data_IF_788955275364
#
_entry.id   IF_788955275364
#
_cell.length_a   1.000
_cell.length_b   1.000
_cell.length_c   1.000
_cell.angle_alpha   90.00
_cell.angle_beta   90.00
_cell.angle_gamma   90.00
#
_symmetry.space_group_name_H-M   'P 1'
#
loop_
_entity.id
_entity.type
_entity.pdbx_description
1 polymer ?
#
# COMPACT_ATOMS: atom_id res chain seq x y z
N UNK A 1 -23.93 -13.85 2.35
CA UNK A 1 -23.98 -12.87 0.89
C UNK A 1 -22.61 -11.99 1.38
N UNK A 2 -21.89 -11.74 -0.05
CA UNK A 2 -21.00 -10.77 0.39
C UNK A 2 -21.39 -9.03 0.42
N UNK A 3 -20.61 -8.30 1.31
CA UNK A 3 -21.02 -6.76 1.83
C UNK A 3 -20.56 -5.98 0.27
N UNK A 4 -21.61 -5.39 0.05
CA UNK A 4 -21.54 -4.65 -1.61
C UNK A 4 -21.79 -3.02 -0.67
N UNK A 5 -21.51 -2.07 -2.05
CA UNK A 5 -21.35 -0.65 -1.88
C UNK A 5 -21.50 0.21 -3.05
N UNK A 6 -22.72 1.04 -2.77
CA UNK A 6 -23.49 2.16 -3.69
C UNK A 6 -22.95 3.22 -4.15
N UNK A 7 -22.45 3.78 -4.56
CA UNK A 7 -22.45 5.14 -4.76
C UNK A 7 -23.50 6.02 -5.89
N UNK A 8 -24.18 6.89 -5.03
CA UNK A 8 -25.00 7.53 -5.71
C UNK A 8 -24.74 9.33 -6.10
N UNK A 9 -25.46 10.02 -6.97
CA UNK A 9 -24.93 11.21 -7.41
C UNK A 9 -26.24 11.74 -7.79
N UNK A 10 -25.82 13.20 -8.54
CA UNK A 10 -27.06 14.22 -9.11
C UNK A 10 -28.11 14.11 -8.32
N UNK A 11 -27.84 14.47 -6.87
CA UNK A 11 -28.50 15.02 -6.17
C UNK A 11 -28.73 17.12 -6.61
N UNK A 12 -29.72 17.48 -6.72
CA UNK A 12 -30.22 18.46 -6.98
C UNK A 12 -29.93 19.60 -5.46
N UNK A 13 -29.19 20.63 -5.74
CA UNK A 13 -28.83 21.42 -4.45
C UNK A 13 -29.90 21.55 -3.05
N UNK A 14 -31.16 22.25 -3.88
CA UNK A 14 -32.27 22.60 -3.07
C UNK A 14 -32.77 21.09 -2.46
N UNK A 15 -32.51 20.00 -2.62
CA UNK A 15 -33.21 18.76 -1.65
C UNK A 15 -31.86 18.39 -0.99
N UNK A 16 -30.30 18.82 -1.22
CA UNK A 16 -29.80 18.45 -0.11
C UNK A 16 -29.85 18.59 1.55
N UNK A 17 -30.61 19.52 2.25
CA UNK A 17 -30.44 19.38 3.02
C UNK A 17 -31.50 18.45 3.50
N UNK A 18 -32.63 18.58 3.31
CA UNK A 18 -33.23 17.69 3.57
C UNK A 18 -33.03 16.45 3.22
N UNK A 19 -32.81 15.82 2.31
CA UNK A 19 -32.51 14.29 2.07
C UNK A 19 -31.32 13.80 2.70
N UNK A 20 -29.93 15.15 3.44
CA UNK A 20 -29.21 14.42 4.39
C UNK A 20 -29.81 15.18 5.67
N UNK A 21 -30.95 15.62 6.17
CA UNK A 21 -31.49 14.75 7.33
C UNK A 21 -32.57 14.15 7.63
N UNK A 22 -32.76 13.26 6.39
CA UNK A 22 -33.70 12.30 6.32
C UNK A 22 -32.32 10.99 6.28
N UNK A 23 -31.59 11.16 6.07
CA UNK A 23 -30.38 10.08 6.52
C UNK A 23 -30.05 10.09 8.31
N UNK A 24 -30.11 10.93 8.71
CA UNK A 24 -29.80 11.95 10.06
C UNK A 24 -31.04 10.99 10.97
N UNK A 25 -32.08 11.14 10.21
CA UNK A 25 -33.11 10.43 10.79
C UNK A 25 -33.22 8.64 10.57
N UNK A 26 -32.62 8.25 9.89
CA UNK A 26 -32.64 6.74 9.29
C UNK A 26 -32.81 6.58 8.13
N UNK A 27 -33.58 7.17 7.00
CA UNK A 27 -33.72 6.76 5.88
C UNK A 27 -32.66 7.43 4.83
N UNK A 28 -32.37 6.82 3.77
CA UNK A 28 -31.24 6.90 2.82
C UNK A 28 -32.59 6.93 1.99
N UNK A 29 -32.74 8.50 1.15
CA UNK A 29 -33.47 8.46 0.21
C UNK A 29 -33.22 8.59 -1.29
N UNK A 30 -34.17 8.43 -2.33
CA UNK A 30 -33.86 8.23 -4.11
C UNK A 30 -34.91 9.00 -5.04
N UNK A 31 -34.49 9.67 -5.35
CA UNK A 31 -35.72 9.96 -6.44
C UNK A 31 -35.91 9.75 -7.94
N UNK A 32 -37.01 9.22 -8.44
CA UNK A 32 -37.53 9.18 -9.94
C UNK A 32 -38.16 9.67 -10.36
N UNK A 33 -38.04 10.02 -11.69
CA UNK A 33 -39.03 10.69 -12.66
C UNK A 33 -40.04 9.83 -13.13
N UNK A 34 -41.22 10.52 -12.45
CA UNK A 34 -42.72 9.49 -12.88
C UNK A 34 -42.74 8.29 -11.79
N UNK A 35 -42.45 7.84 -11.02
CA UNK A 35 -42.67 6.81 -10.37
C UNK A 35 -43.72 6.84 -9.39
N UNK A 36 -45.13 6.37 -9.65
CA UNK A 36 -46.31 6.31 -8.65
C UNK A 36 -46.41 5.36 -7.97
N UNK A 37 -45.71 4.40 -8.05
CA UNK A 37 -45.83 3.17 -7.27
C UNK A 37 -44.70 2.65 -6.83
N UNK A 38 -44.18 1.70 -5.84
CA UNK A 38 -43.21 0.86 -5.20
C UNK A 38 -42.50 -0.14 -6.31
N UNK A 39 -41.30 0.24 -6.67
CA UNK A 39 -40.17 -0.54 -7.11
C UNK A 39 -41.04 -2.45 -7.23
N UNK A 40 -41.19 -2.87 -6.37
CA UNK A 40 -41.67 -4.21 -6.02
C UNK A 40 -43.00 -4.35 -6.37
N UNK A 41 -43.68 -3.55 -6.82
CA UNK A 41 -45.00 -3.24 -7.42
C UNK A 41 -44.65 -3.48 -9.23
N UNK A 42 -43.46 -2.56 -9.74
CA UNK A 42 -43.59 -2.08 -11.13
C UNK A 42 -41.92 -1.61 -10.83
N UNK A 43 -41.16 -2.81 -11.85
CA UNK A 43 -39.70 -2.13 -11.56
C UNK A 43 -39.80 -0.92 -12.64
N UNK A 44 -39.23 -0.69 -12.50
CA UNK A 44 -38.68 1.17 -13.23
C UNK A 44 -37.64 0.77 -13.42
N UNK A 45 -37.32 0.39 -14.64
CA UNK A 45 -36.29 0.32 -15.53
C UNK A 45 -35.04 0.49 -14.50
N UNK A 46 -33.56 1.26 -14.68
CA UNK A 46 -32.35 1.14 -14.51
C UNK A 46 -32.19 1.31 -13.23
N UNK A 47 -33.20 1.55 -11.99
CA UNK A 47 -33.38 1.96 -10.97
C UNK A 47 -33.54 0.19 -9.86
N UNK A 48 -34.43 -0.64 -10.33
CA UNK A 48 -34.43 -2.04 -9.85
C UNK A 48 -33.27 -2.85 -9.01
N UNK A 49 -32.01 -2.17 -9.37
CA UNK A 49 -31.08 -2.39 -8.26
C UNK A 49 -30.73 -2.12 -6.37
N UNK A 50 -32.08 -1.09 -6.48
CA UNK A 50 -32.15 -0.60 -5.09
C UNK A 50 -32.73 -1.63 -4.31
N UNK A 51 -33.94 -2.86 -4.68
CA UNK A 51 -34.16 -3.61 -4.59
C UNK A 51 -33.37 -5.49 -4.49
N UNK A 52 -31.78 -5.15 -4.80
CA UNK A 52 -30.37 -5.92 -4.55
C UNK A 52 -30.04 -5.23 -3.28
N UNK A 53 -30.11 -4.09 -2.86
CA UNK A 53 -29.25 -3.50 -1.21
C UNK A 53 -30.07 -4.43 -0.46
N UNK A 54 -29.26 -4.99 0.69
CA UNK A 54 -29.41 -5.76 2.02
C UNK A 54 -28.88 -4.89 3.06
N UNK A 55 -29.40 -5.24 4.71
CA UNK A 55 -28.75 -4.69 5.64
C UNK A 55 -27.23 -5.04 5.43
N UNK A 56 -26.38 -4.47 6.33
CA UNK A 56 -24.86 -4.43 5.84
C UNK A 56 -24.32 -3.83 4.57
N UNK A 57 -24.51 -4.18 3.78
CA UNK A 57 -24.45 -2.98 2.69
C UNK A 57 -24.22 -1.33 3.04
N UNK A 58 -23.03 -0.34 2.35
CA UNK A 58 -22.57 0.43 2.30
C UNK A 58 -23.65 1.94 1.37
N UNK A 59 -24.17 2.77 1.38
CA UNK A 59 -24.69 3.48 0.26
C UNK A 59 -23.61 5.22 0.38
N UNK A 60 -22.94 5.31 -0.54
CA UNK A 60 -22.65 6.53 -0.21
C UNK A 60 -23.41 7.92 -1.37
N UNK A 61 -23.75 8.87 -0.76
CA UNK A 61 -24.33 9.97 -1.52
C UNK A 61 -23.06 11.01 -1.93
N UNK A 62 -23.16 10.98 -3.26
CA UNK A 62 -21.96 12.05 -3.64
C UNK A 62 -22.43 13.84 -3.71
N UNK A 63 -21.73 14.24 -3.16
CA UNK A 63 -22.09 15.90 -3.64
C UNK A 63 -23.27 16.19 -2.53
N UNK A 64 -23.33 15.24 -1.17
CA UNK A 64 -23.76 15.67 -0.01
C UNK A 64 -23.08 15.45 1.26
N UNK A 65 -23.34 16.63 2.23
CA UNK A 65 -24.34 17.65 2.28
C UNK A 65 -24.38 18.68 1.05
N UNK A 66 -22.94 19.01 0.32
CA UNK A 66 -22.82 19.88 -0.53
C UNK A 66 -21.68 19.01 -1.57
N UNK A 67 -21.47 20.33 -2.42
CA UNK A 67 -20.62 19.52 -3.64
C UNK A 67 -19.14 19.36 -3.35
N UNK A 68 -18.81 18.42 -3.63
CA UNK A 68 -17.28 17.42 -3.52
C UNK A 68 -17.51 16.73 -1.90
N UNK A 69 -18.18 17.08 -1.66
CA UNK A 69 -18.56 16.14 -0.23
C UNK A 69 -19.06 14.57 -0.43
N UNK A 70 -18.63 13.80 0.81
CA UNK A 70 -19.57 12.59 0.28
C UNK A 70 -20.22 12.04 1.94
N UNK A 71 -21.22 11.24 1.80
CA UNK A 71 -21.75 11.07 3.18
C UNK A 71 -22.32 9.47 2.51
N UNK A 72 -21.02 8.36 3.71
CA UNK A 72 -21.35 7.08 3.65
C UNK A 72 -21.79 6.77 4.45
N UNK A 73 -22.89 5.38 4.50
CA UNK A 73 -24.05 5.14 5.61
C UNK A 73 -24.23 3.59 5.72
N UNK A 74 -24.16 2.71 6.46
CA UNK A 74 -25.09 1.89 6.73
C UNK A 74 -26.32 1.24 6.62
N UNK A 75 -26.53 0.34 5.63
CA UNK A 75 -28.33 -0.07 5.49
C UNK A 75 -28.54 -1.10 6.92
N UNK A 76 -29.84 -0.94 7.23
CA UNK A 76 -30.23 -1.26 8.47
C UNK A 76 -30.92 -2.15 8.03
N UNK A 77 -31.87 -2.05 6.53
CA UNK A 77 -33.44 -2.67 6.44
C UNK A 77 -33.29 -2.80 4.85
N UNK A 78 -34.52 -3.65 4.35
CA UNK A 78 -34.56 -3.62 3.02
C UNK A 78 -35.51 -2.28 2.34
N UNK A 79 -35.35 -2.38 1.14
CA UNK A 79 -35.81 -0.87 0.33
C UNK A 79 -37.54 -1.32 1.02
N UNK A 80 -37.95 0.31 0.89
CA UNK A 80 -39.23 0.83 0.88
C UNK A 80 -39.67 1.95 0.37
N UNK A 81 -40.96 2.36 0.49
CA UNK A 81 -41.46 3.21 -0.38
C UNK A 81 -42.59 4.11 0.35
N UNK A 82 -42.67 5.41 0.43
CA UNK A 82 -43.27 6.27 0.80
C UNK A 82 -43.78 7.68 0.38
N UNK A 83 -44.62 8.34 1.12
CA UNK A 83 -44.88 9.97 0.28
C UNK A 83 -43.53 11.00 -0.07
N UNK A 84 -42.47 10.48 0.26
CA UNK A 84 -40.90 11.17 -0.21
C UNK A 84 -40.86 12.41 0.70
N UNK A 85 -39.87 13.44 0.06
CA UNK A 85 -39.82 14.79 0.61
C UNK A 85 -40.54 15.60 -0.04
N UNK A 86 -40.88 16.95 -0.15
CA UNK A 86 -41.10 18.19 -0.35
C UNK A 86 -39.81 18.92 -1.01
N UNK A 87 -40.03 18.87 -2.47
CA UNK A 87 -39.29 19.56 -3.51
C UNK A 87 -40.13 20.72 -4.09
N UNK A 88 -39.04 21.62 -4.82
CA UNK A 88 -39.90 22.44 -5.43
C UNK A 88 -40.68 21.91 -6.99
N UNK A 89 -40.45 20.61 -7.12
CA UNK A 89 -40.80 20.14 -8.22
C UNK A 89 -42.69 18.73 -8.02
N UNK A 90 -42.80 19.57 -6.31
CA UNK A 90 -43.30 18.47 -5.56
C UNK A 90 -43.22 17.21 -5.18
N UNK A 91 -43.79 15.94 -5.02
CA UNK A 91 -43.37 15.51 -3.80
C UNK A 91 -42.33 14.35 -4.72
N UNK A 92 -41.38 13.91 -4.37
CA UNK A 92 -40.18 13.06 -4.81
C UNK A 92 -39.50 12.55 -3.67
N UNK A 93 -38.41 11.99 -4.19
CA UNK A 93 -37.78 11.06 -3.16
C UNK A 93 -38.14 9.76 -2.10
N UNK A 94 -39.15 9.39 -2.79
CA UNK A 94 -40.33 8.28 -2.17
C UNK A 94 -39.75 7.03 -1.84
N UNK A 95 -38.82 6.57 -2.52
CA UNK A 95 -37.96 5.33 -2.28
C UNK A 95 -37.01 5.64 -1.60
N UNK A 96 -36.78 4.62 -0.27
CA UNK A 96 -35.75 4.65 0.94
C UNK A 96 -35.02 3.41 0.82
N UNK A 97 -33.96 3.55 1.87
CA UNK A 97 -33.16 2.52 2.17
C UNK A 97 -33.31 2.82 3.97
N UNK A 98 -33.69 1.92 5.07
CA UNK A 98 -33.29 2.07 6.63
C UNK A 98 -32.00 2.07 6.37
N UNK A 99 -31.19 3.33 7.19
CA UNK A 99 -29.61 3.18 7.59
C UNK A 99 -29.94 3.41 9.13
N UNK A 100 -28.54 3.25 9.55
CA UNK A 100 -27.37 3.50 10.74
C UNK A 100 -26.90 4.81 10.52
N UNK A 101 -27.83 5.91 11.40
CA UNK A 101 -27.26 7.19 11.31
C UNK A 101 -25.71 7.51 12.37
N UNK A 102 -25.74 6.49 13.25
CA UNK A 102 -24.92 6.11 14.02
C UNK A 102 -23.09 5.67 13.21
N UNK A 103 -23.51 5.25 11.65
CA UNK A 103 -22.46 4.64 11.04
C UNK A 103 -22.02 6.02 10.06
N UNK A 104 -22.99 7.45 9.83
CA UNK A 104 -22.38 7.91 9.06
C UNK A 104 -20.93 8.53 9.08
N UNK A 105 -20.58 8.82 7.93
CA UNK A 105 -18.94 9.11 7.38
C UNK A 105 -19.10 10.14 7.13
N UNK A 106 -18.58 11.48 6.74
CA UNK A 106 -18.53 12.43 5.90
C UNK A 106 -17.27 13.04 5.78
N UNK A 107 -17.32 12.49 4.20
CA UNK A 107 -15.78 13.00 3.75
C UNK A 107 -15.67 14.00 2.93
N UNK A 108 -14.38 14.33 1.89
CA UNK A 108 -14.38 14.91 0.87
C UNK A 108 -13.85 13.75 0.44
N UNK A 109 -14.66 13.64 -1.37
CA UNK A 109 -14.23 12.61 -2.35
C UNK A 109 -12.55 12.77 -2.52
N UNK A 110 -11.63 13.61 -2.74
CA UNK A 110 -10.64 14.35 -2.71
C UNK A 110 -9.42 13.68 -1.37
N UNK A 111 -10.23 13.68 -0.19
CA UNK A 111 -9.59 13.48 1.15
C UNK A 111 -8.67 12.36 0.99
N UNK A 112 -7.28 12.41 1.36
CA UNK A 112 -5.91 11.66 1.06
C UNK A 112 -6.33 10.34 1.86
N UNK A 113 -7.33 10.15 2.69
CA UNK A 113 -7.94 9.08 3.70
C UNK A 113 -8.55 7.72 2.49
N UNK A 114 -8.96 8.28 1.26
CA UNK A 114 -9.81 7.55 0.52
C UNK A 114 -8.88 6.82 -0.71
N UNK A 115 -8.64 5.67 -0.68
CA UNK A 115 -8.22 5.00 -1.40
C UNK A 115 -8.41 5.47 -3.09
N UNK A 116 -7.68 5.86 -3.94
CA UNK A 116 -7.73 5.92 -5.41
C UNK A 116 -8.58 5.30 -6.23
N UNK A 117 -8.25 4.15 -5.54
CA UNK A 117 -9.40 2.78 -6.25
C UNK A 117 -10.80 2.95 -6.06
N UNK A 118 -11.06 3.40 -4.83
CA UNK A 118 -12.72 3.63 -4.41
C UNK A 118 -13.33 4.48 -5.81
N UNK A 119 -14.08 4.22 -6.80
CA UNK A 119 -14.70 5.17 -7.47
C UNK A 119 -15.99 5.54 -7.02
N UNK A 120 -16.14 6.99 -6.73
CA UNK A 120 -17.12 8.03 -6.34
C UNK A 120 -17.37 8.86 -7.37
N UNK A 121 -17.45 8.33 -8.42
CA UNK A 121 -17.55 9.32 -10.05
C UNK A 121 -18.58 9.03 -10.89
N UNK A 122 -19.82 8.68 -9.82
CA UNK A 122 -20.79 7.54 -10.85
C UNK A 122 -21.33 8.56 -12.12
N UNK A 123 -21.11 8.03 -12.87
CA UNK A 123 -21.65 8.17 -14.41
C UNK A 123 -23.69 7.84 -14.37
N UNK A 124 -23.68 7.04 -13.73
CA UNK A 124 -25.58 7.25 -13.76
C UNK A 124 -25.82 7.72 -12.39
N UNK A 125 -27.30 7.42 -12.29
CA UNK A 125 -27.96 8.11 -10.72
C UNK A 125 -27.27 7.29 -9.60
N UNK A 126 -27.20 5.98 -9.72
CA UNK A 126 -26.70 4.86 -8.73
C UNK A 126 -25.14 4.36 -9.48
N UNK A 127 -24.08 3.64 -9.09
CA UNK A 127 -23.24 2.82 -9.69
C UNK A 127 -22.88 1.59 -8.24
N UNK A 128 -22.24 0.49 -8.66
CA UNK A 128 -21.75 -0.57 -7.70
C UNK A 128 -20.37 0.16 -7.66
N UNK A 129 -19.84 0.66 -5.99
CA UNK A 129 -18.29 0.35 -6.05
C UNK A 129 -17.68 -0.80 -6.18
N UNK A 130 -17.17 -1.18 -7.29
CA UNK A 130 -16.64 -2.55 -7.07
C UNK A 130 -15.50 -2.91 -6.03
N UNK A 131 -14.37 -2.05 -5.56
CA UNK A 131 -13.46 -2.24 -4.39
C UNK A 131 -14.15 -2.00 -3.30
N UNK A 132 -14.88 -3.31 -2.90
CA UNK A 132 -15.09 -2.19 -1.69
C UNK A 132 -14.28 -2.81 -0.01
N UNK A 133 -13.22 -3.47 -0.46
CA UNK A 133 -11.98 -3.86 0.85
C UNK A 133 -11.72 -2.56 0.92
N UNK A 134 -11.27 -1.87 -0.61
CA UNK A 134 -10.37 -1.09 -0.44
C UNK A 134 -11.27 0.70 0.39
N UNK A 135 -13.16 0.56 -0.25
CA UNK A 135 -13.65 1.49 0.38
C UNK A 135 -13.91 1.27 1.85
N UNK A 136 -14.02 -0.12 2.51
CA UNK A 136 -13.93 -0.18 3.86
C UNK A 136 -12.52 0.71 4.59
N UNK A 137 -11.04 -0.02 4.06
CA UNK A 137 -10.27 0.57 4.50
C UNK A 137 -9.91 2.32 4.25
N UNK A 138 -10.60 2.49 3.53
CA UNK A 138 -11.01 4.25 3.21
C UNK A 138 -11.75 5.00 4.52
N UNK A 139 -12.52 4.38 4.62
CA UNK A 139 -13.45 4.77 5.78
C UNK A 139 -12.69 4.35 7.43
N UNK A 140 -11.69 3.38 7.50
CA UNK A 140 -10.76 2.83 8.58
C UNK A 140 -9.61 4.04 8.52
N UNK A 141 -9.14 4.61 7.61
CA UNK A 141 -8.18 5.63 7.26
C UNK A 141 -8.52 7.06 7.53
N UNK A 142 -10.00 7.33 7.23
CA UNK A 142 -10.96 8.41 7.91
C UNK A 142 -11.17 8.49 9.20
N UNK A 143 -11.40 7.61 9.82
CA UNK A 143 -11.69 7.78 11.78
C UNK A 143 -10.45 7.65 12.10
N UNK A 144 -9.42 7.31 11.57
CA UNK A 144 -8.07 7.40 12.08
C UNK A 144 -6.89 8.83 11.75
N UNK A 145 -8.20 9.22 10.46
CA UNK A 145 -7.53 10.67 10.16
C UNK A 145 -5.57 10.07 9.69
N UNK A 146 -5.56 8.52 9.17
CA UNK A 146 -4.20 8.32 9.10
C UNK A 146 -3.35 9.31 7.83
N UNK A 147 -3.72 9.67 7.06
CA UNK A 147 -3.15 10.69 6.39
C UNK A 147 -3.61 12.20 6.50
N UNK A 148 -2.44 12.84 6.54
CA UNK A 148 -2.78 14.44 6.76
C UNK A 148 -2.70 15.16 5.65
N UNK A 149 -3.72 16.22 5.49
CA UNK A 149 -3.93 16.47 4.26
C UNK A 149 -2.77 17.65 4.05
N UNK A 150 -1.68 17.86 4.70
CA UNK A 150 -0.41 18.65 4.77
C UNK A 150 0.53 17.10 3.96
N UNK A 151 0.74 16.13 3.79
CA UNK A 151 1.50 14.96 3.65
C UNK A 151 1.80 15.96 2.21
N UNK A 152 2.96 15.95 1.57
CA UNK A 152 3.28 16.62 0.63
C UNK A 152 3.06 15.22 -0.62
N UNK A 153 2.48 15.76 -1.74
CA UNK A 153 2.31 14.39 -2.64
C UNK A 153 0.82 14.41 -3.33
N UNK A 154 0.77 14.13 -4.81
CA UNK A 154 -0.87 13.32 -5.07
C UNK A 154 -0.80 12.09 -3.89
N UNK A 155 -2.20 12.28 -3.41
CA UNK A 155 -3.30 11.23 -3.17
C UNK A 155 -3.37 9.87 -3.27
N UNK A 156 -2.17 9.57 -4.59
CA UNK A 156 -2.16 8.41 -4.91
C UNK A 156 -0.97 8.03 -4.93
N UNK A 157 0.35 8.64 -4.62
CA UNK A 157 1.38 7.83 -4.86
C UNK A 157 1.99 7.74 -2.90
N UNK A 158 0.70 8.60 -2.00
CA UNK A 158 0.65 7.73 -0.90
C UNK A 158 0.57 6.78 -0.62
N UNK A 159 -1.02 5.95 -1.40
CA UNK A 159 -1.51 4.93 -1.25
C UNK A 159 -0.76 4.09 -1.92
N UNK A 160 -0.15 4.51 -2.88
CA UNK A 160 1.02 3.42 -4.16
C UNK A 160 2.35 2.85 -3.39
N UNK A 161 2.71 3.99 -2.48
CA UNK A 161 4.16 3.71 -1.66
C UNK A 161 3.74 3.06 -0.42
N UNK A 162 2.91 3.18 0.35
CA UNK A 162 2.71 2.50 1.17
C UNK A 162 2.24 0.70 0.52
N UNK A 163 1.20 0.50 -0.08
CA UNK A 163 1.09 -0.54 -1.01
C UNK A 163 2.64 -1.66 -1.47
N UNK A 164 3.26 -0.70 -1.91
CA UNK A 164 4.55 -1.21 -2.50
C UNK A 164 5.67 -1.33 -1.25
N UNK A 165 5.42 -0.88 0.06
CA UNK A 165 6.24 -1.28 0.78
C UNK A 165 5.53 -2.39 1.63
N UNK A 166 4.71 -2.48 1.76
CA UNK A 166 3.59 -3.35 2.60
C UNK A 166 2.94 -4.57 2.21
N UNK A 167 2.70 -4.54 1.01
CA UNK A 167 2.72 -5.70 0.31
C UNK A 167 3.37 -6.29 -0.95
N UNK A 168 3.71 -5.17 -1.93
CA UNK A 168 4.98 -5.83 -3.43
C UNK A 168 6.38 -5.97 -2.71
N UNK A 169 6.78 -5.33 -2.17
CA UNK A 169 8.41 -5.42 -1.17
C UNK A 169 8.95 -6.70 -0.72
N UNK A 170 7.44 -7.18 0.22
CA UNK A 170 7.69 -8.52 0.93
C UNK A 170 7.83 -9.44 0.39
N UNK A 171 6.50 -9.47 -0.43
CA UNK A 171 6.59 -10.62 -1.17
C UNK A 171 7.58 -10.79 -2.51
N UNK A 172 8.03 -9.58 -3.22
CA UNK A 172 9.28 -9.79 -4.11
C UNK A 172 10.67 -10.40 -2.77
N UNK A 173 10.56 -9.20 -1.80
CA UNK A 173 12.13 -10.19 -1.10
C UNK A 173 11.58 -11.51 -0.81
N UNK A 174 10.58 -12.57 -0.37
CA UNK A 174 9.90 -13.63 -0.20
C UNK A 174 10.51 -14.66 -1.78
N UNK A 175 10.32 -14.13 -3.07
CA UNK A 175 10.54 -14.71 -4.40
C UNK A 175 11.98 -14.60 -5.00
N UNK A 176 12.45 -13.71 -3.99
CA UNK A 176 14.40 -13.85 -3.96
C UNK A 176 14.65 -14.78 -3.38
N UNK A 177 14.31 -14.59 -1.86
CA UNK A 177 14.69 -16.00 -0.99
C UNK A 177 14.36 -17.41 -1.55
N UNK A 178 13.11 -17.36 -2.03
CA UNK A 178 12.47 -18.84 -2.39
C UNK A 178 13.24 -19.42 -3.69
N UNK A 179 13.67 -18.85 -4.55
CA UNK A 179 14.16 -19.23 -5.95
C UNK A 179 15.77 -19.00 -5.64
N UNK A 180 16.58 -18.39 -4.56
CA UNK A 180 17.56 -17.91 -4.15
C UNK A 180 18.51 -18.54 -3.12
N UNK A 181 18.42 -19.65 -2.61
CA UNK A 181 18.94 -20.31 -1.84
C UNK A 181 20.53 -20.89 -1.53
N UNK A 182 21.06 -20.11 -0.27
CA UNK A 182 22.32 -20.38 0.34
C UNK A 182 23.47 -19.75 -1.09
N UNK A 183 24.16 -20.60 -1.74
CA UNK A 183 25.35 -20.03 -2.54
C UNK A 183 23.99 -19.54 -3.90
N UNK A 184 23.38 -19.47 -4.05
CA UNK A 184 22.74 -19.54 -5.41
C UNK A 184 22.25 -17.24 -4.61
N UNK A 185 21.79 -17.09 -3.37
CA UNK A 185 21.64 -15.87 -3.13
C UNK A 185 22.98 -14.84 -2.90
N UNK A 186 23.73 -15.75 -2.85
CA UNK A 186 25.76 -14.92 -3.41
C UNK A 186 25.62 -14.56 -4.73
N UNK A 187 25.49 -15.54 -5.60
CA UNK A 187 25.41 -15.04 -6.89
C UNK A 187 24.70 -14.61 -7.61
N UNK A 188 23.45 -14.67 -6.74
CA UNK A 188 22.11 -13.42 -7.23
C UNK A 188 22.66 -11.75 -7.12
N UNK A 189 23.39 -12.08 -5.54
CA UNK A 189 23.59 -10.21 -4.74
C UNK A 189 25.35 -10.37 -6.00
N UNK A 190 25.91 -11.27 -6.39
CA UNK A 190 27.20 -10.41 -7.15
C UNK A 190 26.65 -10.12 -8.32
N UNK A 191 25.99 -10.63 -8.88
CA UNK A 191 24.87 -9.82 -10.00
C UNK A 191 24.40 -8.72 -9.65
N UNK A 192 23.67 -8.21 -8.64
CA UNK A 192 23.22 -7.32 -8.09
C UNK A 192 24.39 -6.04 -8.04
N UNK A 193 25.63 -6.63 -7.46
CA UNK A 193 26.74 -6.00 -6.97
C UNK A 193 27.02 -5.60 -8.53
N UNK A 194 27.12 -6.32 -9.40
CA UNK A 194 28.04 -5.91 -10.64
C UNK A 194 27.40 -4.87 -11.59
N UNK A 195 26.28 -4.90 -11.16
CA UNK A 195 25.24 -3.40 -11.72
C UNK A 195 25.11 -2.38 -10.81
N UNK A 196 26.04 -2.54 -9.67
CA UNK A 196 25.95 -1.08 -9.37
C UNK A 196 27.04 0.05 -9.95
N UNK A 197 26.55 1.06 -9.56
CA UNK A 197 27.54 2.15 -9.97
C UNK A 197 28.67 1.90 -9.42
N UNK A 198 29.92 2.37 -10.13
CA UNK A 198 31.38 2.63 -9.50
C UNK A 198 32.36 0.97 -8.93
N UNK A 199 31.19 -0.25 -9.42
CA UNK A 199 32.01 -1.13 -9.13
C UNK A 199 32.87 -1.77 -9.84
N UNK A 200 34.21 -1.90 -9.52
CA UNK A 200 35.48 -1.91 -9.96
C UNK A 200 35.56 -3.65 -10.31
N UNK A 201 35.44 -4.59 -8.82
CA UNK A 201 35.41 -5.82 -9.12
C UNK A 201 34.58 -6.41 -7.96
N UNK A 202 34.18 -7.66 -8.40
CA UNK A 202 33.76 -8.71 -6.79
C UNK A 202 34.56 -9.43 -7.36
N UNK A 203 34.71 -10.43 -5.66
CA UNK A 203 35.33 -11.36 -6.03
C UNK A 203 34.47 -12.39 -5.19
N UNK A 204 34.27 -13.90 -5.44
CA UNK A 204 33.38 -14.55 -4.44
C UNK A 204 34.30 -14.99 -3.75
N UNK A 205 33.65 -15.31 -2.33
CA UNK A 205 34.68 -16.15 -1.46
C UNK A 205 34.76 -17.84 -1.83
N UNK A 206 33.96 -18.03 -2.74
CA UNK A 206 34.28 -19.47 -3.73
C UNK A 206 35.49 -19.73 -4.26
N UNK A 207 36.38 -20.16 -4.31
CA UNK A 207 37.52 -20.37 -4.74
C UNK A 207 39.00 -20.22 -4.26
N UNK A 208 38.88 -19.18 -3.31
CA UNK A 208 40.31 -18.62 -2.66
C UNK A 208 40.27 -19.72 -1.74
N UNK A 209 41.09 -20.21 -0.88
CA UNK A 209 41.71 -21.40 -0.41
C UNK A 209 41.69 -20.78 1.16
N UNK A 210 40.51 -20.40 1.83
CA UNK A 210 40.39 -19.67 3.09
C UNK A 210 39.31 -19.11 3.28
N UNK A 211 38.37 -19.67 3.83
CA UNK A 211 37.26 -19.67 4.56
C UNK A 211 37.07 -18.17 5.91
N UNK A 212 37.97 -16.94 5.36
CA UNK A 212 37.54 -15.86 6.09
C UNK A 212 36.53 -14.67 6.14
N UNK A 213 35.21 -16.16 6.16
CA UNK A 213 33.41 -15.00 6.45
C UNK A 213 33.31 -14.32 5.78
N UNK A 214 33.88 -14.06 4.42
CA UNK A 214 33.24 -12.82 3.22
C UNK A 214 32.71 -14.12 2.04
N UNK A 215 31.17 -14.02 1.65
CA UNK A 215 30.67 -14.38 1.03
C UNK A 215 31.24 -13.51 -0.46
N UNK A 216 31.13 -12.16 -0.46
CA UNK A 216 31.90 -11.29 -0.92
C UNK A 216 32.56 -10.28 -1.28
N UNK A 217 33.75 -9.78 -1.60
CA UNK A 217 34.86 -8.68 -1.49
C UNK A 217 34.06 -7.71 -2.35
N UNK A 218 33.63 -6.56 -2.14
CA UNK A 218 33.38 -5.70 -3.74
C UNK A 218 34.28 -4.44 -3.65
N UNK A 219 34.77 -4.18 -4.69
CA UNK A 219 35.86 -2.79 -4.60
C UNK A 219 35.09 -1.84 -5.83
N UNK A 220 34.67 -0.65 -4.96
CA UNK A 220 34.58 0.52 -5.67
C UNK A 220 35.59 1.67 -5.98
N UNK A 221 35.15 2.35 -6.94
CA UNK A 221 36.02 3.14 -6.95
C UNK A 221 35.08 4.83 -7.07
N UNK A 222 34.85 5.32 -6.09
CA UNK A 222 34.21 6.80 -6.24
C UNK A 222 34.38 7.88 -6.44
N UNK A 223 34.66 8.95 -7.51
CA UNK A 223 34.98 9.70 -7.93
C UNK A 223 34.26 11.17 -6.96
N UNK A 224 35.72 11.61 -6.48
CA UNK A 224 35.05 13.08 -5.09
C UNK A 224 35.82 13.83 -5.46
N UNK A 225 35.41 15.44 -5.95
CA UNK A 225 35.95 16.20 -6.40
C UNK A 225 37.45 16.10 -7.01
N UNK A 226 37.45 15.30 -7.99
CA UNK A 226 38.45 15.37 -9.19
C UNK A 226 39.59 13.94 -8.58
N UNK A 227 39.15 13.97 -7.64
CA UNK A 227 39.84 12.82 -6.83
C UNK A 227 39.22 10.98 -6.99
N UNK A 228 39.59 10.24 -7.34
CA UNK A 228 39.27 8.66 -7.37
C UNK A 228 39.74 7.84 -5.68
N UNK A 229 38.43 8.03 -4.97
CA UNK A 229 38.53 7.25 -3.66
C UNK A 229 38.00 5.31 -4.24
N UNK A 230 39.32 4.86 -3.59
CA UNK A 230 38.96 3.16 -3.37
C UNK A 230 38.41 2.55 -2.04
N UNK A 231 37.31 2.12 -2.01
CA UNK A 231 36.64 1.75 -0.85
C UNK A 231 36.48 -0.21 -1.14
N UNK A 232 36.92 -0.50 -0.52
CA UNK A 232 36.49 -2.12 -0.17
C UNK A 232 35.40 -2.25 0.56
N UNK A 233 34.53 -3.38 0.53
CA UNK A 233 33.58 -3.77 1.28
C UNK A 233 33.38 -5.39 1.70
N UNK A 234 33.15 -5.51 2.44
CA UNK A 234 32.74 -7.29 2.99
C UNK A 234 31.46 -7.80 3.08
N UNK A 235 31.31 -8.42 2.40
CA UNK A 235 29.45 -8.73 1.95
C UNK A 235 29.10 -9.84 2.63
N UNK A 236 28.88 -10.33 3.88
CA UNK A 236 27.89 -11.39 4.11
C UNK A 236 26.33 -11.43 4.10
N UNK A 237 26.44 -12.26 3.15
CA UNK A 237 24.85 -12.99 2.38
C UNK A 237 23.96 -13.94 3.46
N UNK A 238 22.57 -13.87 3.80
CA UNK A 238 22.02 -14.88 4.48
C UNK A 238 20.32 -15.11 3.69
N UNK A 239 20.22 -16.02 3.08
CA UNK A 239 19.36 -16.48 2.47
C UNK A 239 18.26 -17.00 4.03
N UNK A 240 17.31 -16.22 4.21
CA UNK A 240 16.98 -16.66 5.33
C UNK A 240 15.29 -16.28 5.57
N UNK A 241 14.34 -16.94 6.25
CA UNK A 241 13.08 -16.53 6.63
C UNK A 241 12.61 -16.37 8.08
N UNK A 242 11.92 -15.41 8.10
CA UNK A 242 11.14 -14.80 9.29
C UNK A 242 12.68 -14.35 10.27
N UNK A 243 12.61 -14.44 11.39
CA UNK A 243 13.22 -13.30 11.99
C UNK A 243 14.96 -13.48 12.26
N UNK A 244 15.63 -12.92 11.79
CA UNK A 244 17.36 -13.31 11.74
C UNK A 244 18.35 -12.98 12.73
N UNK A 245 18.61 -13.65 13.67
CA UNK A 245 19.50 -13.67 15.54
C UNK A 245 20.67 -14.58 15.21
N UNK A 246 21.59 -14.40 13.98
CA UNK A 246 23.12 -14.88 13.94
C UNK A 246 23.62 -13.70 13.96
N UNK A 247 24.39 -13.53 15.27
CA UNK A 247 24.88 -12.75 15.39
C UNK A 247 26.40 -12.89 14.06
N UNK A 248 26.87 -14.20 14.40
CA UNK A 248 27.88 -14.82 14.12
C UNK A 248 28.08 -14.32 12.51
N UNK A 249 27.23 -14.14 11.85
CA UNK A 249 27.40 -13.66 10.24
C UNK A 249 28.36 -12.39 10.35
N UNK A 250 27.74 -11.27 12.01
CA UNK A 250 28.57 -10.47 12.17
C UNK A 250 30.57 -10.16 12.50
N UNK A 251 30.46 -11.38 12.99
CA UNK A 251 31.76 -11.60 13.62
C UNK A 251 32.58 -11.90 12.48
N UNK A 252 31.79 -12.95 11.45
CA UNK A 252 32.47 -13.25 10.00
C UNK A 252 32.96 -11.84 9.61
N UNK A 253 31.97 -10.87 8.88
CA UNK A 253 32.14 -9.77 8.49
C UNK A 253 33.44 -8.98 9.27
N UNK A 254 33.52 -8.98 10.34
CA UNK A 254 34.81 -8.33 11.18
C UNK A 254 36.42 -8.90 10.51
N UNK A 255 36.03 -10.30 11.21
CA UNK A 255 37.17 -11.15 10.51
C UNK A 255 37.63 -10.93 8.73
N UNK A 256 36.63 -11.11 8.27
CA UNK A 256 36.93 -10.75 6.90
C UNK A 256 36.94 -8.94 6.60
N UNK A 257 36.95 -8.15 7.41
CA UNK A 257 37.68 -6.61 7.16
C UNK A 257 39.04 -6.72 7.58
N UNK A 258 39.27 -7.24 8.84
CA UNK A 258 40.39 -7.06 9.18
C UNK A 258 41.16 -8.01 7.88
N UNK A 259 40.92 -8.85 7.44
CA UNK A 259 41.55 -10.10 6.74
C UNK A 259 42.35 -9.42 5.05
N UNK A 260 40.80 -8.86 4.87
CA UNK A 260 41.43 -8.47 3.45
C UNK A 260 41.67 -6.59 3.53
N UNK A 261 41.70 -5.98 4.52
CA UNK A 261 41.36 -4.96 5.02
C UNK A 261 40.79 -4.14 3.95
N UNK A 262 39.54 -4.05 4.65
CA UNK A 262 38.69 -3.44 3.93
C UNK A 262 38.28 -2.40 4.83
N UNK A 263 37.35 -1.40 3.87
CA UNK A 263 36.48 0.14 4.61
C UNK A 263 35.71 -0.05 4.79
N UNK A 264 34.61 -1.33 5.18
CA UNK A 264 33.56 -1.39 5.60
C UNK A 264 33.00 -2.53 5.38
N UNK A 265 31.61 -3.30 6.10
CA UNK A 265 31.15 -4.18 6.17
C UNK A 265 29.95 -4.18 5.52
N UNK A 266 28.99 -5.51 5.02
CA UNK A 266 27.26 -5.32 4.67
C UNK A 266 27.01 -6.70 5.39
N UNK A 267 25.85 -6.82 6.03
CA UNK A 267 25.34 -7.91 6.06
C UNK A 267 23.54 -7.82 5.22
N UNK A 268 23.58 -8.66 4.48
CA UNK A 268 22.38 -8.83 3.52
C UNK A 268 21.83 -10.08 3.88
N UNK A 269 20.39 -9.58 4.49
CA UNK A 269 19.89 -11.05 4.83
C UNK A 269 17.88 -10.67 4.69
N UNK A 270 17.48 -12.02 3.63
CA UNK A 270 15.88 -12.13 3.33
C UNK A 270 15.24 -12.19 4.43
N UNK A 271 15.47 -12.39 5.28
CA UNK A 271 14.58 -12.58 6.81
C UNK A 271 14.64 -11.15 8.20
N UNK A 272 14.24 -11.07 8.38
CA UNK A 272 13.53 -9.56 9.33
C UNK A 272 15.27 -9.78 10.34
N UNK A 273 15.26 -8.42 9.96
CA UNK A 273 16.58 -7.99 11.31
C UNK A 273 15.86 -8.14 12.50
N UNK A 274 16.13 -8.53 13.66
CA UNK A 274 15.70 -8.16 15.24
C UNK A 274 16.54 -7.27 15.83
N UNK A 275 16.10 -6.61 16.80
CA UNK A 275 16.74 -5.52 17.31
C UNK A 275 17.98 -5.91 17.74
N UNK A 276 18.28 -7.20 18.59
CA UNK A 276 19.35 -7.54 18.93
C UNK A 276 20.42 -7.53 17.84
N UNK A 277 20.15 -8.09 16.35
CA UNK A 277 21.03 -7.93 15.60
C UNK A 277 21.61 -6.85 15.19
N UNK A 278 20.64 -5.75 15.05
CA UNK A 278 20.95 -4.27 14.97
C UNK A 278 21.69 -3.63 15.94
N UNK A 279 21.24 -3.71 17.06
CA UNK A 279 22.09 -3.46 18.02
C UNK A 279 23.73 -3.71 18.01
N UNK A 280 23.98 -5.18 17.84
CA UNK A 280 25.11 -5.61 17.89
C UNK A 280 26.09 -4.66 16.09
N UNK A 281 25.27 -5.00 15.08
CA UNK A 281 26.17 -4.82 14.12
C UNK A 281 26.67 -3.01 14.38
N UNK A 282 25.33 -2.31 15.10
CA UNK A 282 26.22 -0.94 15.27
C UNK A 282 27.29 -1.28 16.44
N UNK A 283 27.17 -1.96 17.08
CA UNK A 283 28.04 -2.03 18.71
C UNK A 283 28.97 -2.30 17.88
N UNK A 284 29.25 -3.27 16.51
CA UNK A 284 31.02 -3.66 15.99
C UNK A 284 31.39 -2.50 15.13
N UNK A 285 30.33 -1.61 14.33
CA UNK A 285 31.00 -0.75 13.52
C UNK A 285 31.55 0.41 14.26
N UNK A 286 30.81 0.22 15.54
CA UNK A 286 31.92 1.54 16.75
C UNK A 286 32.97 0.45 17.15
N UNK A 287 32.97 -0.56 17.41
CA UNK A 287 34.50 -1.14 17.83
C UNK A 287 35.49 -0.69 17.24
N UNK A 288 35.15 -1.17 15.63
CA UNK A 288 36.09 -1.21 14.68
C UNK A 288 36.37 -0.31 14.15
N UNK A 289 36.20 0.68 14.46
CA UNK A 289 35.81 2.50 13.77
C UNK A 289 35.70 1.89 12.39
N UNK A 290 34.74 1.23 11.84
CA UNK A 290 34.24 1.20 10.56
C UNK A 290 33.22 0.89 10.11
N UNK A 291 32.56 1.13 9.24
CA UNK A 291 30.65 1.28 8.81
C UNK A 291 30.80 -0.66 8.69
N UNK A 292 29.72 -0.75 9.38
CA UNK A 292 29.19 -2.05 8.96
C UNK A 292 27.83 -1.92 9.17
N UNK A 293 27.24 -1.96 7.63
CA UNK A 293 25.68 -1.95 7.69
C UNK A 293 24.66 -2.90 7.92
N UNK A 294 23.51 -3.28 6.90
CA UNK A 294 22.45 -4.02 7.42
C UNK A 294 21.28 -4.18 6.52
N UNK A 295 21.21 -4.99 5.63
CA UNK A 295 20.35 -4.92 4.37
C UNK A 295 18.95 -6.24 4.94
N UNK A 296 17.67 -5.58 5.13
CA UNK A 296 17.17 -7.01 5.58
C UNK A 296 15.88 -6.96 5.21
N UNK A 297 15.25 -8.09 5.11
CA UNK A 297 13.98 -8.42 4.94
C UNK A 297 13.45 -7.23 3.59
N UNK A 298 12.38 -6.56 3.70
CA UNK A 298 11.81 -5.69 2.63
C UNK A 298 13.32 -5.04 2.05
N UNK A 299 13.95 -4.37 2.29
CA UNK A 299 14.86 -3.62 2.02
C UNK A 299 15.87 -4.33 1.20
N UNK A 300 15.87 -5.77 1.03
CA UNK A 300 16.02 -6.38 0.42
C UNK A 300 15.78 -6.01 -1.39
N UNK A 301 14.77 -6.40 -1.26
CA UNK A 301 13.54 -6.30 -2.50
C UNK A 301 14.19 -4.82 -2.86
N UNK A 302 14.15 -3.69 -1.89
CA UNK A 302 14.44 -2.53 -2.57
C UNK A 302 15.61 -2.28 -2.84
N UNK A 303 16.65 -2.87 -2.28
CA UNK A 303 17.55 -2.90 -3.19
C UNK A 303 18.39 -3.31 -4.45
N UNK A 304 17.53 -4.43 -4.39
CA UNK A 304 17.50 -5.22 -6.08
C UNK A 304 16.61 -4.41 -7.00
N UNK A 305 15.70 -3.98 -6.95
CA UNK A 305 14.90 -2.98 -7.73
C UNK A 305 15.61 -1.39 -7.91
N UNK A 306 16.67 -0.97 -6.86
CA UNK A 306 17.31 0.22 -7.62
C UNK A 306 18.38 -0.05 -8.02
N UNK A 307 18.57 -1.53 -8.08
CA UNK A 307 20.26 -1.17 -8.71
C UNK A 307 20.71 -2.22 -9.94
N UNK A 308 19.59 -3.62 -9.62
CA UNK A 308 19.35 -4.38 -10.75
C UNK A 308 18.04 -4.85 -10.52
N UNK A 309 17.27 -4.14 -11.27
CA UNK A 309 15.67 -4.54 -11.96
C UNK A 309 15.24 -5.10 -13.20
N UNK A 310 16.76 -4.99 -13.95
CA UNK A 310 16.52 -6.40 -14.77
C UNK A 310 16.79 -7.78 -14.86
N UNK A 311 16.88 -7.80 -13.54
CA UNK A 311 17.24 -9.13 -13.06
C UNK A 311 15.60 -10.07 -12.22
N UNK A 312 14.67 -8.81 -12.33
CA UNK A 312 13.39 -8.65 -11.83
C UNK A 312 12.22 -8.90 -13.08
N UNK A 313 12.54 -8.09 -13.87
CA UNK A 313 11.91 -7.85 -15.18
C UNK A 313 12.28 -7.89 -16.04
N UNK A 314 13.68 -8.49 -16.34
CA UNK A 314 14.14 -8.74 -17.65
C UNK A 314 14.95 -7.63 -18.34
N UNK A 315 15.68 -7.53 -18.79
CA UNK A 315 16.11 -6.49 -19.77
C UNK A 315 15.04 -6.06 -20.56
N UNK A 316 15.50 -4.67 -20.22
CA UNK A 316 14.04 -3.57 -21.74
C UNK A 316 14.63 -3.97 -23.27
N UNK A 317 13.80 -4.99 -23.83
CA UNK A 317 13.53 -4.71 -25.22
C UNK A 317 13.13 -3.57 -25.79
N UNK A 318 14.10 -3.11 -26.23
CA UNK A 318 13.92 -1.66 -26.81
C UNK A 318 13.14 -2.23 -28.45
#
# INVERSE_FOLDING_TARGET
MSLQVFAFAKVPSEVRPSLYNAIREGKSRFGMWDQEVSLREQTHGANGFLLDIRPGDWIVHVNLPEYGRCVAVQVTGEYGFDEGLSCSWGHDLCNYLPVDPSTITEFSRNDPNVLPSVNLKPMRRGQRVRKVDDFLASLENLRHSRYDSHATGAKGVIHLRERVNQEILPRLTRAIQEMNKGKEFEKFLHEVFSQMPHTVSIKNGFGWRTDHGADLIVDFQNPVAGVTLNTRLVVQAKSFTGDHHDLHAVDQIVEGMETYKADGGLLITTGNATEALEAYVLSQSEETGRTIDLIAGVEVGRFVMRHAPHLLIGEATL
#
